data_IF_282379640078
#
_entry.id   IF_282379640078
#
_cell.length_a   1.000
_cell.length_b   1.000
_cell.length_c   1.000
_cell.angle_alpha   90.00
_cell.angle_beta   90.00
_cell.angle_gamma   90.00
#
_symmetry.space_group_name_H-M   'P 1'
#
loop_
_entity.id
_entity.type
_entity.pdbx_description
1 polymer ?
2 non-polymer ?
3 non-polymer ?
4 non-polymer ?
5 non-polymer ?
6 water ?
#
# COMPACT_ATOMS: atom_id res chain seq x y z
N UNK A 7 7.12 23.11 16.60
CA UNK A 7 7.93 23.61 15.50
C UNK A 7 8.97 22.58 15.07
N UNK A 8 9.38 21.70 15.99
CA UNK A 8 10.22 20.59 15.57
C UNK A 8 9.55 19.76 14.49
N UNK A 9 8.27 19.41 14.70
CA UNK A 9 7.60 18.57 13.70
C UNK A 9 7.46 19.29 12.38
N UNK A 10 7.20 20.60 12.41
CA UNK A 10 7.13 21.34 11.15
C UNK A 10 8.49 21.33 10.46
N UNK A 11 9.57 21.41 11.22
CA UNK A 11 10.89 21.36 10.61
C UNK A 11 11.17 19.99 10.01
N UNK A 12 10.70 18.92 10.66
CA UNK A 12 10.82 17.57 10.08
C UNK A 12 10.04 17.51 8.78
N UNK A 13 8.80 18.01 8.78
CA UNK A 13 8.00 17.96 7.56
C UNK A 13 8.69 18.71 6.41
N UNK A 14 9.34 19.83 6.71
CA UNK A 14 10.04 20.53 5.64
C UNK A 14 11.13 19.67 5.02
N UNK A 15 11.90 18.97 5.87
CA UNK A 15 12.94 18.07 5.40
C UNK A 15 12.36 16.93 4.58
N UNK A 16 11.13 16.51 4.88
CA UNK A 16 10.52 15.39 4.19
C UNK A 16 9.90 15.78 2.85
N UNK A 17 9.74 17.07 2.54
CA UNK A 17 9.17 17.48 1.27
C UNK A 17 10.01 16.99 0.11
N UNK A 18 9.34 16.62 -0.98
CA UNK A 18 10.03 16.22 -2.20
C UNK A 18 10.49 17.44 -2.99
N UNK A 19 11.71 17.37 -3.50
CA UNK A 19 12.23 18.35 -4.44
C UNK A 19 11.43 18.39 -5.74
N UNK A 20 11.07 19.60 -6.19
CA UNK A 20 10.39 19.72 -7.48
C UNK A 20 11.27 19.20 -8.60
N UNK A 21 12.58 19.45 -8.53
CA UNK A 21 13.46 18.96 -9.58
C UNK A 21 13.52 17.44 -9.58
N UNK A 22 13.62 16.83 -8.40
CA UNK A 22 13.63 15.37 -8.32
C UNK A 22 12.32 14.78 -8.88
N UNK A 23 11.18 15.40 -8.55
CA UNK A 23 9.90 14.93 -9.06
C UNK A 23 9.89 14.96 -10.59
N UNK A 24 10.31 16.10 -11.15
CA UNK A 24 10.34 16.24 -12.60
C UNK A 24 11.13 15.13 -13.27
N UNK A 25 12.35 14.91 -12.80
CA UNK A 25 13.22 13.92 -13.40
C UNK A 25 12.65 12.51 -13.20
N UNK A 26 12.23 12.19 -11.97
CA UNK A 26 11.72 10.84 -11.70
C UNK A 26 10.42 10.57 -12.45
N UNK A 27 9.50 11.53 -12.46
CA UNK A 27 8.23 11.34 -13.19
C UNK A 27 8.49 11.00 -14.65
N UNK A 28 9.40 11.73 -15.29
CA UNK A 28 9.69 11.48 -16.69
C UNK A 28 10.28 10.10 -16.92
N UNK A 29 11.21 9.69 -16.06
CA UNK A 29 11.84 8.39 -16.24
C UNK A 29 10.84 7.25 -16.03
N UNK A 30 10.07 7.32 -14.95
CA UNK A 30 9.17 6.21 -14.61
C UNK A 30 8.08 6.05 -15.66
N UNK A 31 7.46 7.16 -16.05
CA UNK A 31 6.43 7.10 -17.09
C UNK A 31 6.99 6.49 -18.37
N UNK A 32 8.19 6.89 -18.78
CA UNK A 32 8.73 6.39 -20.03
C UNK A 32 8.93 4.88 -20.00
N UNK A 33 9.51 4.37 -18.91
CA UNK A 33 9.74 2.94 -18.77
C UNK A 33 8.42 2.19 -18.66
N UNK A 34 7.49 2.69 -17.83
CA UNK A 34 6.29 1.91 -17.56
C UNK A 34 5.38 1.91 -18.78
N UNK A 35 5.24 3.06 -19.45
CA UNK A 35 4.42 3.10 -20.65
C UNK A 35 4.98 2.16 -21.71
N UNK A 36 6.31 2.14 -21.86
CA UNK A 36 6.95 1.20 -22.77
C UNK A 36 6.59 -0.25 -22.43
N UNK A 37 6.71 -0.62 -21.15
CA UNK A 37 6.44 -2.00 -20.76
C UNK A 37 4.97 -2.34 -20.94
N UNK A 38 4.08 -1.39 -20.67
CA UNK A 38 2.66 -1.64 -20.89
C UNK A 38 2.41 -1.97 -22.35
N UNK A 39 2.94 -1.14 -23.26
CA UNK A 39 2.83 -1.40 -24.69
C UNK A 39 3.34 -2.80 -25.04
N UNK A 40 4.50 -3.18 -24.52
CA UNK A 40 5.06 -4.48 -24.88
C UNK A 40 4.22 -5.63 -24.33
N UNK A 41 3.76 -5.52 -23.07
CA UNK A 41 2.91 -6.56 -22.50
C UNK A 41 1.65 -6.76 -23.31
N UNK A 42 1.06 -5.67 -23.80
CA UNK A 42 -0.14 -5.78 -24.60
C UNK A 42 0.07 -6.64 -25.85
N UNK A 43 1.32 -6.83 -26.28
CA UNK A 43 1.58 -7.65 -27.47
C UNK A 43 1.51 -9.15 -27.18
N UNK A 44 1.58 -9.55 -25.92
CA UNK A 44 1.41 -10.95 -25.58
C UNK A 44 -0.06 -11.31 -25.53
N UNK A 45 -0.39 -12.49 -26.06
CA UNK A 45 -1.78 -12.91 -26.15
C UNK A 45 -2.47 -12.97 -24.79
N UNK A 46 -1.73 -13.25 -23.71
CA UNK A 46 -2.38 -13.36 -22.41
C UNK A 46 -2.68 -12.00 -21.79
N UNK A 47 -1.92 -10.97 -22.13
CA UNK A 47 -2.01 -9.70 -21.42
C UNK A 47 -2.52 -8.59 -22.33
N UNK A 48 -3.16 -8.96 -23.44
CA UNK A 48 -3.54 -7.97 -24.44
C UNK A 48 -4.40 -6.86 -23.87
N UNK A 49 -5.23 -7.17 -22.87
CA UNK A 49 -6.16 -6.22 -22.32
C UNK A 49 -5.68 -5.42 -21.12
N UNK A 50 -4.39 -5.44 -20.81
CA UNK A 50 -3.89 -4.83 -19.58
C UNK A 50 -4.01 -3.31 -19.64
N UNK A 51 -4.28 -2.71 -18.47
CA UNK A 51 -4.30 -1.28 -18.34
C UNK A 51 -3.56 -0.86 -17.08
N UNK A 52 -3.27 0.44 -17.03
CA UNK A 52 -2.41 1.01 -15.99
C UNK A 52 -3.24 1.70 -14.91
N UNK A 53 -2.87 1.50 -13.65
CA UNK A 53 -3.49 2.23 -12.54
C UNK A 53 -2.37 2.58 -11.56
N UNK A 54 -2.08 3.88 -11.43
CA UNK A 54 -1.05 4.35 -10.53
C UNK A 54 -1.59 4.36 -9.10
N UNK A 55 -0.77 3.91 -8.16
CA UNK A 55 -1.26 3.75 -6.80
C UNK A 55 -0.12 3.98 -5.81
N UNK A 56 -0.45 3.97 -4.51
CA UNK A 56 0.58 4.10 -3.51
C UNK A 56 0.99 5.54 -3.23
N UNK A 57 2.04 5.67 -2.41
CA UNK A 57 2.25 6.95 -1.72
C UNK A 57 2.61 8.09 -2.65
N UNK A 58 3.32 7.83 -3.76
CA UNK A 58 3.63 8.94 -4.66
C UNK A 58 2.37 9.60 -5.18
N UNK A 59 1.37 8.79 -5.58
CA UNK A 59 0.15 9.29 -6.17
C UNK A 59 -0.86 9.74 -5.11
N UNK A 60 -0.61 9.38 -3.84
CA UNK A 60 -1.35 9.89 -2.68
C UNK A 60 -0.73 11.15 -2.13
N UNK A 61 0.41 11.59 -2.67
CA UNK A 61 1.11 12.79 -2.17
C UNK A 61 1.53 12.62 -0.72
N UNK A 62 1.90 11.39 -0.31
CA UNK A 62 2.49 11.18 1.02
C UNK A 62 3.80 10.40 0.90
N UNK A 63 4.40 10.40 -0.29
CA UNK A 63 5.77 9.93 -0.42
C UNK A 63 6.71 10.95 0.23
N UNK A 64 7.65 10.47 1.04
CA UNK A 64 8.52 11.35 1.81
C UNK A 64 9.96 11.24 1.32
N UNK A 65 10.71 12.33 1.52
CA UNK A 65 12.16 12.44 1.34
C UNK A 65 12.63 12.49 -0.12
N UNK A 66 12.28 11.50 -0.92
CA UNK A 66 12.70 11.48 -2.31
C UNK A 66 11.70 10.69 -3.12
N UNK A 67 11.46 11.07 -4.38
CA UNK A 67 10.54 10.31 -5.25
C UNK A 67 11.25 9.11 -5.88
N UNK A 68 11.62 8.16 -5.02
CA UNK A 68 12.45 7.04 -5.45
C UNK A 68 11.73 5.70 -5.36
N UNK A 69 10.41 5.69 -5.18
CA UNK A 69 9.67 4.42 -5.10
C UNK A 69 8.25 4.66 -5.58
N UNK A 70 7.89 3.99 -6.68
CA UNK A 70 6.61 4.14 -7.33
C UNK A 70 5.89 2.79 -7.38
N UNK A 71 4.56 2.83 -7.31
CA UNK A 71 3.73 1.63 -7.40
C UNK A 71 2.73 1.78 -8.54
N UNK A 72 2.61 0.74 -9.37
CA UNK A 72 1.65 0.78 -10.47
C UNK A 72 1.04 -0.60 -10.61
N UNK A 73 -0.27 -0.63 -10.80
CA UNK A 73 -0.99 -1.87 -11.06
C UNK A 73 -1.14 -2.03 -12.57
N UNK A 74 -0.84 -3.23 -13.07
CA UNK A 74 -1.18 -3.57 -14.45
C UNK A 74 -2.43 -4.42 -14.34
N UNK A 75 -3.59 -3.83 -14.61
CA UNK A 75 -4.86 -4.48 -14.33
C UNK A 75 -5.41 -5.14 -15.57
N UNK A 76 -6.12 -6.24 -15.34
CA UNK A 76 -6.67 -7.10 -16.40
C UNK A 76 -8.09 -7.46 -16.00
N UNK A 77 -9.07 -7.13 -16.84
CA UNK A 77 -10.45 -7.53 -16.55
C UNK A 77 -10.69 -8.92 -17.12
N UNK A 78 -11.02 -9.86 -16.26
CA UNK A 78 -11.31 -11.23 -16.66
C UNK A 78 -12.81 -11.43 -16.53
N UNK A 79 -13.55 -11.51 -17.63
CA UNK A 79 -15.01 -11.64 -17.53
C UNK A 79 -15.43 -13.00 -16.99
N UNK A 80 -16.59 -13.02 -16.34
CA UNK A 80 -17.15 -14.26 -15.81
C UNK A 80 -16.26 -14.82 -14.70
N UNK A 81 -15.75 -13.93 -13.84
CA UNK A 81 -14.87 -14.33 -12.75
C UNK A 81 -15.73 -14.86 -11.60
N UNK A 82 -15.29 -15.97 -11.01
CA UNK A 82 -16.00 -16.59 -9.89
C UNK A 82 -15.02 -16.80 -8.74
N UNK A 83 -15.29 -16.18 -7.60
CA UNK A 83 -14.38 -16.24 -6.47
C UNK A 83 -14.81 -17.29 -5.48
N UNK A 84 -13.82 -17.90 -4.82
CA UNK A 84 -14.05 -18.84 -3.73
C UNK A 84 -13.05 -18.49 -2.64
N UNK A 85 -13.55 -18.14 -1.46
CA UNK A 85 -12.64 -17.81 -0.37
C UNK A 85 -11.77 -19.00 0.00
N UNK A 86 -10.48 -18.75 0.19
CA UNK A 86 -9.57 -19.81 0.61
C UNK A 86 -9.64 -19.98 2.13
N UNK A 87 -10.09 -21.15 2.58
CA UNK A 87 -9.96 -21.59 3.98
C UNK A 87 -10.23 -20.46 5.00
N UNK A 88 -11.37 -19.80 4.84
CA UNK A 88 -11.81 -18.77 5.81
C UNK A 88 -10.72 -17.74 6.13
N UNK A 89 -9.79 -17.48 5.20
CA UNK A 89 -8.75 -16.48 5.41
C UNK A 89 -9.23 -15.04 5.19
N UNK A 90 -10.42 -14.85 4.65
CA UNK A 90 -11.05 -13.54 4.44
C UNK A 90 -10.43 -12.70 3.35
N UNK A 91 -9.11 -12.76 3.17
CA UNK A 91 -8.43 -11.92 2.20
C UNK A 91 -7.94 -12.67 0.97
N UNK A 92 -7.84 -13.99 1.02
CA UNK A 92 -7.29 -14.79 -0.06
C UNK A 92 -8.38 -15.62 -0.74
N UNK A 93 -8.26 -15.75 -2.06
CA UNK A 93 -9.30 -16.34 -2.89
C UNK A 93 -8.72 -17.20 -4.00
N UNK A 94 -9.48 -18.24 -4.34
CA UNK A 94 -9.35 -18.94 -5.61
C UNK A 94 -10.14 -18.18 -6.67
N UNK A 95 -9.58 -18.11 -7.87
CA UNK A 95 -10.27 -17.53 -9.03
C UNK A 95 -10.64 -18.66 -9.96
N UNK A 96 -11.94 -18.79 -10.25
CA UNK A 96 -12.44 -19.83 -11.14
C UNK A 96 -12.98 -19.17 -12.41
N UNK A 97 -12.75 -19.82 -13.54
CA UNK A 97 -13.10 -19.22 -14.83
C UNK A 97 -13.69 -20.27 -15.77
N UNK A 105 -6.69 -17.48 -24.50
CA UNK A 105 -5.37 -16.97 -24.11
C UNK A 105 -5.06 -17.14 -22.63
N UNK A 106 -6.05 -17.58 -21.84
CA UNK A 106 -5.86 -17.74 -20.40
C UNK A 106 -5.73 -19.19 -19.96
N UNK A 107 -6.01 -20.14 -20.86
CA UNK A 107 -5.95 -21.55 -20.47
C UNK A 107 -4.54 -21.94 -20.04
N UNK A 108 -3.51 -21.26 -20.53
CA UNK A 108 -2.15 -21.55 -20.11
C UNK A 108 -1.98 -21.41 -18.60
N UNK A 109 -2.85 -20.67 -17.94
CA UNK A 109 -2.72 -20.45 -16.50
C UNK A 109 -3.62 -21.32 -15.66
N UNK A 110 -4.46 -22.15 -16.28
CA UNK A 110 -5.37 -22.96 -15.48
C UNK A 110 -4.63 -24.13 -14.85
N UNK A 111 -5.01 -24.45 -13.62
CA UNK A 111 -4.70 -25.74 -13.00
C UNK A 111 -6.06 -26.29 -12.61
N UNK A 112 -6.64 -27.11 -13.50
CA UNK A 112 -8.02 -27.51 -13.33
C UNK A 112 -8.94 -26.43 -13.84
N UNK A 113 -9.97 -26.10 -13.04
CA UNK A 113 -10.78 -24.92 -13.28
C UNK A 113 -10.22 -23.69 -12.56
N UNK A 114 -9.07 -23.83 -11.91
CA UNK A 114 -8.52 -22.76 -11.09
C UNK A 114 -7.55 -21.93 -11.94
N UNK A 115 -7.68 -20.62 -11.88
CA UNK A 115 -6.74 -19.72 -12.54
C UNK A 115 -5.59 -19.46 -11.58
N UNK A 116 -4.42 -20.03 -11.88
CA UNK A 116 -3.33 -20.05 -10.91
C UNK A 116 -2.64 -18.70 -10.83
N UNK A 117 -2.65 -18.09 -9.64
CA UNK A 117 -1.95 -16.83 -9.45
C UNK A 117 -0.45 -17.00 -9.74
N UNK A 118 0.16 -18.09 -9.26
CA UNK A 118 1.60 -18.24 -9.46
C UNK A 118 1.94 -18.40 -10.94
N UNK A 119 1.10 -19.12 -11.70
CA UNK A 119 1.35 -19.29 -13.13
C UNK A 119 1.29 -17.95 -13.87
N UNK A 120 0.29 -17.10 -13.56
CA UNK A 120 0.20 -15.80 -14.23
C UNK A 120 1.36 -14.89 -13.83
N UNK A 121 1.68 -14.83 -12.53
CA UNK A 121 2.77 -13.97 -12.11
C UNK A 121 4.07 -14.40 -12.75
N UNK A 122 4.30 -15.72 -12.84
CA UNK A 122 5.54 -16.22 -13.42
C UNK A 122 5.70 -15.74 -14.87
N UNK A 123 4.63 -15.82 -15.66
CA UNK A 123 4.72 -15.38 -17.06
C UNK A 123 4.83 -13.86 -17.14
N UNK A 124 4.11 -13.15 -16.26
CA UNK A 124 4.20 -11.70 -16.21
C UNK A 124 5.64 -11.25 -15.99
N UNK A 125 6.27 -11.82 -14.96
CA UNK A 125 7.67 -11.51 -14.66
C UNK A 125 8.59 -11.89 -15.82
N UNK A 126 8.37 -13.05 -16.43
CA UNK A 126 9.24 -13.48 -17.54
C UNK A 126 9.17 -12.51 -18.71
N UNK A 127 7.96 -12.04 -19.06
CA UNK A 127 7.85 -11.06 -20.15
C UNK A 127 8.55 -9.76 -19.80
N UNK A 128 8.34 -9.24 -18.59
CA UNK A 128 8.96 -7.98 -18.21
C UNK A 128 10.48 -8.11 -18.20
N UNK A 129 10.98 -9.24 -17.71
CA UNK A 129 12.42 -9.46 -17.67
C UNK A 129 12.99 -9.41 -19.08
N UNK A 130 12.34 -10.09 -20.02
CA UNK A 130 12.82 -10.09 -21.40
C UNK A 130 12.76 -8.70 -22.01
N UNK A 131 11.69 -7.95 -21.71
CA UNK A 131 11.54 -6.65 -22.35
C UNK A 131 12.52 -5.61 -21.80
N UNK A 132 12.80 -5.65 -20.50
CA UNK A 132 13.79 -4.69 -19.98
C UNK A 132 15.19 -5.01 -20.46
N UNK A 133 15.47 -6.27 -20.83
CA UNK A 133 16.77 -6.60 -21.41
C UNK A 133 16.96 -5.97 -22.78
N UNK A 134 15.87 -5.68 -23.50
CA UNK A 134 15.94 -5.01 -24.78
C UNK A 134 15.94 -3.49 -24.67
N UNK A 135 15.77 -2.93 -23.47
CA UNK A 135 15.82 -1.49 -23.28
C UNK A 135 17.28 -1.08 -23.26
N UNK A 136 17.70 -0.32 -24.28
CA UNK A 136 19.09 0.08 -24.42
C UNK A 136 19.31 1.56 -24.14
N UNK A 137 18.26 2.37 -24.11
CA UNK A 137 18.37 3.82 -23.94
C UNK A 137 18.38 4.25 -22.49
N UNK A 138 18.08 3.36 -21.56
CA UNK A 138 17.91 3.68 -20.16
C UNK A 138 18.42 2.52 -19.32
N UNK A 139 18.99 2.86 -18.17
CA UNK A 139 19.50 1.87 -17.21
C UNK A 139 18.31 1.29 -16.43
N UNK A 140 17.90 0.07 -16.76
CA UNK A 140 16.75 -0.56 -16.11
C UNK A 140 17.12 -2.00 -15.80
N UNK A 141 16.96 -2.40 -14.53
CA UNK A 141 17.20 -3.77 -14.13
C UNK A 141 16.03 -4.25 -13.30
N UNK A 142 15.89 -5.57 -13.19
CA UNK A 142 14.86 -6.16 -12.35
C UNK A 142 15.49 -6.68 -11.07
N UNK A 143 14.92 -6.29 -9.94
CA UNK A 143 15.44 -6.70 -8.64
C UNK A 143 15.06 -8.14 -8.37
N UNK A 144 15.89 -8.82 -7.56
CA UNK A 144 15.57 -10.18 -7.13
C UNK A 144 14.21 -10.24 -6.47
N UNK A 145 13.54 -11.39 -6.61
CA UNK A 145 12.23 -11.56 -5.99
C UNK A 145 12.26 -11.20 -4.51
N UNK A 146 11.21 -10.51 -4.08
CA UNK A 146 11.03 -10.04 -2.71
C UNK A 146 9.95 -10.91 -2.09
N UNK A 147 10.32 -11.73 -1.10
CA UNK A 147 9.37 -12.65 -0.50
C UNK A 147 7.99 -12.06 -0.23
N UNK A 148 6.94 -12.80 -0.60
CA UNK A 148 5.59 -12.34 -0.36
C UNK A 148 5.18 -11.09 -1.12
N UNK A 149 5.92 -10.73 -2.14
CA UNK A 149 5.50 -9.56 -2.89
C UNK A 149 4.70 -9.98 -4.11
N UNK A 150 3.54 -9.38 -4.39
CA UNK A 150 2.87 -9.64 -5.66
C UNK A 150 3.45 -8.86 -6.83
N UNK A 151 4.48 -8.06 -6.59
CA UNK A 151 5.00 -7.15 -7.60
C UNK A 151 6.22 -7.73 -8.30
N UNK A 152 6.47 -7.22 -9.50
CA UNK A 152 7.77 -7.30 -10.17
C UNK A 152 8.41 -5.94 -9.99
N UNK A 153 9.63 -5.91 -9.45
CA UNK A 153 10.24 -4.64 -9.05
C UNK A 153 11.42 -4.32 -9.95
N UNK A 154 11.41 -3.12 -10.52
CA UNK A 154 12.48 -2.61 -11.38
C UNK A 154 13.23 -1.52 -10.63
N UNK A 155 14.50 -1.35 -11.01
CA UNK A 155 15.34 -0.26 -10.53
C UNK A 155 15.80 0.51 -11.75
N UNK A 156 15.50 1.82 -11.78
CA UNK A 156 15.84 2.67 -12.92
C UNK A 156 16.95 3.62 -12.52
N UNK A 157 18.02 3.65 -13.32
CA UNK A 157 19.15 4.55 -13.08
C UNK A 157 19.79 4.31 -11.71
N UNK A 158 19.73 3.07 -11.23
CA UNK A 158 20.25 2.64 -9.93
C UNK A 158 19.60 3.36 -8.75
N UNK A 159 18.54 4.14 -8.97
CA UNK A 159 18.01 4.96 -7.89
C UNK A 159 16.49 4.90 -7.68
N UNK A 160 15.72 4.63 -8.73
CA UNK A 160 14.26 4.69 -8.63
C UNK A 160 13.71 3.27 -8.74
N UNK A 161 12.98 2.86 -7.72
CA UNK A 161 12.35 1.54 -7.70
C UNK A 161 10.91 1.67 -8.15
N UNK A 162 10.46 0.74 -8.98
CA UNK A 162 9.08 0.72 -9.45
C UNK A 162 8.52 -0.66 -9.24
N UNK A 163 7.44 -0.76 -8.46
CA UNK A 163 6.77 -2.03 -8.21
C UNK A 163 5.59 -2.14 -9.16
N UNK A 164 5.64 -3.12 -10.08
CA UNK A 164 4.60 -3.35 -11.06
C UNK A 164 3.81 -4.58 -10.61
N UNK A 165 2.55 -4.39 -10.24
CA UNK A 165 1.72 -5.47 -9.69
C UNK A 165 0.65 -5.86 -10.69
N UNK A 166 0.69 -7.12 -11.14
CA UNK A 166 -0.40 -7.68 -11.93
C UNK A 166 -1.64 -7.75 -11.07
N UNK A 167 -2.78 -7.32 -11.63
CA UNK A 167 -4.01 -7.29 -10.85
C UNK A 167 -5.19 -7.68 -11.71
N UNK A 168 -5.94 -8.68 -11.27
CA UNK A 168 -7.20 -9.00 -11.93
C UNK A 168 -8.26 -8.02 -11.44
N UNK A 169 -9.04 -7.50 -12.37
CA UNK A 169 -10.08 -6.53 -12.07
C UNK A 169 -11.44 -7.20 -12.13
N UNK A 170 -12.25 -7.00 -11.09
CA UNK A 170 -13.63 -7.47 -11.09
C UNK A 170 -14.56 -6.29 -10.88
N UNK A 171 -15.56 -6.14 -11.75
CA UNK A 171 -16.58 -5.12 -11.56
C UNK A 171 -17.81 -5.66 -10.83
N UNK A 172 -17.69 -6.81 -10.19
CA UNK A 172 -18.73 -7.40 -9.37
C UNK A 172 -18.78 -6.73 -7.99
N UNK A 173 -19.86 -7.03 -7.26
CA UNK A 173 -19.95 -6.59 -5.88
C UNK A 173 -18.76 -7.10 -5.07
N UNK A 174 -18.31 -6.30 -4.11
CA UNK A 174 -17.15 -6.69 -3.32
C UNK A 174 -17.46 -7.95 -2.50
N UNK A 175 -16.44 -8.76 -2.21
CA UNK A 175 -16.68 -10.01 -1.47
C UNK A 175 -17.25 -9.74 -0.09
N UNK A 176 -17.97 -10.75 0.41
CA UNK A 176 -18.69 -10.62 1.68
C UNK A 176 -17.77 -10.27 2.84
N UNK A 177 -16.49 -10.61 2.77
CA UNK A 177 -15.57 -10.28 3.87
C UNK A 177 -15.39 -8.78 4.06
N UNK A 178 -15.84 -7.96 3.11
CA UNK A 178 -15.74 -6.51 3.20
C UNK A 178 -17.01 -5.85 3.72
N UNK A 179 -18.06 -6.62 3.98
CA UNK A 179 -19.38 -6.07 4.30
C UNK A 179 -19.32 -5.03 5.42
N UNK A 180 -18.52 -5.29 6.46
CA UNK A 180 -18.46 -4.41 7.63
C UNK A 180 -17.20 -3.55 7.65
N UNK A 181 -16.43 -3.54 6.56
CA UNK A 181 -15.25 -2.71 6.48
C UNK A 181 -15.58 -1.33 5.94
N UNK A 182 -14.52 -0.55 5.69
CA UNK A 182 -14.63 0.79 5.11
C UNK A 182 -15.65 1.62 5.90
N UNK A 183 -15.43 1.73 7.21
CA UNK A 183 -16.36 2.37 8.12
C UNK A 183 -16.16 3.90 8.10
N UNK A 184 -16.47 4.48 6.95
CA UNK A 184 -16.20 5.90 6.69
C UNK A 184 -17.45 6.76 6.81
N UNK A 185 -18.59 6.18 7.20
CA UNK A 185 -19.86 6.91 7.11
C UNK A 185 -19.86 8.20 7.92
N UNK A 186 -19.25 8.20 9.11
CA UNK A 186 -19.30 9.42 9.91
C UNK A 186 -18.26 10.44 9.49
N UNK A 187 -17.31 10.03 8.66
CA UNK A 187 -16.21 10.88 8.24
C UNK A 187 -16.43 11.38 6.82
N UNK A 188 -16.45 10.46 5.85
CA UNK A 188 -16.58 10.80 4.44
C UNK A 188 -18.01 10.69 3.92
N UNK A 189 -18.92 10.11 4.70
CA UNK A 189 -20.36 9.98 4.41
C UNK A 189 -20.77 8.58 3.94
N UNK A 190 -22.02 8.24 4.23
CA UNK A 190 -22.60 7.00 3.73
C UNK A 190 -22.70 7.01 2.21
N UNK A 191 -23.01 8.18 1.63
CA UNK A 191 -23.09 8.31 0.18
C UNK A 191 -21.77 7.91 -0.47
N UNK A 192 -20.67 8.41 0.09
CA UNK A 192 -19.35 8.11 -0.48
C UNK A 192 -19.03 6.62 -0.29
N UNK A 193 -19.33 6.06 0.88
CA UNK A 193 -19.10 4.62 1.04
C UNK A 193 -19.82 3.83 -0.04
N UNK A 194 -21.08 4.19 -0.32
CA UNK A 194 -21.82 3.47 -1.36
C UNK A 194 -21.16 3.65 -2.72
N UNK A 195 -20.71 4.88 -3.01
CA UNK A 195 -20.07 5.16 -4.30
C UNK A 195 -18.77 4.38 -4.45
N UNK A 196 -17.98 4.29 -3.37
CA UNK A 196 -16.71 3.58 -3.45
C UNK A 196 -16.93 2.08 -3.64
N UNK A 197 -17.95 1.52 -3.00
CA UNK A 197 -18.19 0.09 -3.11
C UNK A 197 -18.84 -0.29 -4.44
N UNK A 198 -19.22 0.69 -5.25
CA UNK A 198 -19.62 0.40 -6.63
C UNK A 198 -18.44 0.38 -7.60
N UNK A 199 -17.25 0.77 -7.15
CA UNK A 199 -16.05 0.69 -7.96
C UNK A 199 -15.57 -0.76 -8.04
N UNK A 200 -14.70 -1.07 -9.00
CA UNK A 200 -14.17 -2.44 -9.09
C UNK A 200 -13.27 -2.75 -7.89
N UNK A 201 -13.00 -4.04 -7.71
CA UNK A 201 -11.99 -4.46 -6.78
C UNK A 201 -10.94 -5.29 -7.53
N UNK A 202 -9.81 -5.53 -6.86
CA UNK A 202 -8.67 -6.16 -7.50
C UNK A 202 -8.16 -7.34 -6.72
N UNK A 203 -7.61 -8.31 -7.46
CA UNK A 203 -6.93 -9.46 -6.91
C UNK A 203 -5.49 -9.42 -7.41
N UNK A 204 -4.54 -9.61 -6.49
CA UNK A 204 -3.12 -9.58 -6.82
C UNK A 204 -2.50 -10.93 -6.45
N UNK A 205 -1.40 -11.32 -7.09
CA UNK A 205 -0.85 -12.66 -6.89
C UNK A 205 0.05 -12.71 -5.66
N UNK A 206 -0.58 -12.52 -4.51
CA UNK A 206 0.04 -12.77 -3.22
C UNK A 206 -0.67 -13.96 -2.61
N UNK A 207 0.10 -14.98 -2.22
CA UNK A 207 -0.45 -16.29 -1.91
C UNK A 207 -0.70 -16.49 -0.41
N UNK A 208 -1.78 -17.20 -0.10
CA UNK A 208 -2.08 -17.54 1.28
C UNK A 208 -1.01 -18.46 1.86
N UNK A 209 -0.77 -18.32 3.16
CA UNK A 209 0.10 -19.26 3.87
C UNK A 209 -0.52 -20.65 3.89
N UNK A 210 0.32 -21.67 3.65
CA UNK A 210 -0.10 -23.06 3.74
C UNK A 210 0.96 -23.81 4.54
N UNK A 211 0.69 -24.03 5.82
CA UNK A 211 1.70 -24.61 6.67
C UNK A 211 2.95 -23.75 6.64
N UNK A 212 4.08 -24.38 6.32
CA UNK A 212 5.34 -23.66 6.17
C UNK A 212 5.54 -23.14 4.75
N UNK A 213 4.63 -23.45 3.83
CA UNK A 213 4.71 -22.97 2.47
C UNK A 213 3.60 -22.00 2.11
N UNK A 214 3.16 -22.07 0.87
CA UNK A 214 2.15 -21.16 0.33
C UNK A 214 1.19 -21.94 -0.55
N UNK A 215 -0.03 -21.43 -0.65
CA UNK A 215 -0.99 -22.02 -1.59
C UNK A 215 -0.81 -21.19 -2.86
N UNK A 216 0.02 -21.71 -3.77
CA UNK A 216 0.50 -20.91 -4.89
C UNK A 216 -0.59 -20.57 -5.90
N UNK A 217 -1.75 -21.23 -5.84
CA UNK A 217 -2.85 -20.86 -6.73
C UNK A 217 -3.64 -19.63 -6.29
N UNK A 218 -3.51 -19.19 -5.03
CA UNK A 218 -4.43 -18.22 -4.46
C UNK A 218 -4.01 -16.78 -4.74
N UNK A 219 -5.02 -15.91 -4.77
CA UNK A 219 -4.90 -14.47 -4.97
C UNK A 219 -5.30 -13.75 -3.69
N UNK A 220 -4.96 -12.45 -3.62
CA UNK A 220 -5.32 -11.65 -2.46
C UNK A 220 -6.03 -10.38 -2.89
N UNK A 221 -7.03 -9.99 -2.11
CA UNK A 221 -7.76 -8.75 -2.39
C UNK A 221 -6.84 -7.55 -2.21
N UNK A 222 -6.96 -6.57 -3.11
CA UNK A 222 -6.29 -5.29 -2.92
C UNK A 222 -7.27 -4.16 -3.15
N UNK A 223 -7.26 -3.18 -2.23
CA UNK A 223 -8.04 -1.95 -2.35
C UNK A 223 -7.14 -0.72 -2.40
N UNK A 224 -5.92 -0.91 -2.94
CA UNK A 224 -4.97 0.19 -3.04
C UNK A 224 -5.60 1.38 -3.75
N UNK A 225 -6.44 1.13 -4.75
CA UNK A 225 -7.06 2.23 -5.49
C UNK A 225 -8.03 3.02 -4.62
N UNK A 226 -8.71 2.35 -3.67
CA UNK A 226 -9.66 3.05 -2.81
C UNK A 226 -8.91 3.87 -1.79
N UNK A 227 -7.79 3.33 -1.28
CA UNK A 227 -6.93 4.07 -0.37
C UNK A 227 -6.49 5.38 -1.00
N UNK A 228 -6.12 5.36 -2.29
CA UNK A 228 -5.76 6.60 -2.96
C UNK A 228 -6.94 7.55 -3.02
N UNK A 229 -8.13 7.03 -3.36
CA UNK A 229 -9.32 7.87 -3.43
C UNK A 229 -9.58 8.56 -2.10
N UNK A 230 -9.40 7.82 -1.00
CA UNK A 230 -9.65 8.38 0.34
C UNK A 230 -8.60 9.45 0.65
N UNK A 231 -7.32 9.13 0.43
CA UNK A 231 -6.28 10.10 0.80
C UNK A 231 -6.34 11.38 -0.03
N UNK A 232 -6.79 11.31 -1.28
CA UNK A 232 -6.83 12.51 -2.12
C UNK A 232 -8.17 13.21 -2.10
N UNK A 233 -9.09 12.74 -1.26
CA UNK A 233 -10.37 13.40 -1.00
C UNK A 233 -10.73 13.07 0.43
N UNK A 234 -9.97 13.65 1.36
CA UNK A 234 -9.82 13.10 2.70
C UNK A 234 -10.60 13.84 3.78
N UNK A 235 -11.29 14.92 3.44
CA UNK A 235 -11.90 15.75 4.46
C UNK A 235 -13.39 15.49 4.57
N UNK A 236 -13.96 15.82 5.73
CA UNK A 236 -15.42 15.90 5.79
C UNK A 236 -15.92 17.02 4.87
N UNK A 237 -15.28 18.18 4.92
CA UNK A 237 -15.53 19.25 3.95
C UNK A 237 -14.94 18.87 2.59
N UNK A 238 -15.76 19.05 1.53
CA UNK A 238 -15.25 18.84 0.19
C UNK A 238 -14.11 19.78 -0.15
N UNK A 239 -14.02 20.93 0.52
CA UNK A 239 -12.95 21.88 0.24
C UNK A 239 -11.81 21.79 1.26
N UNK A 240 -11.74 20.69 2.02
CA UNK A 240 -10.60 20.52 2.92
C UNK A 240 -9.29 20.62 2.15
N UNK A 241 -8.37 21.44 2.64
CA UNK A 241 -7.06 21.65 2.02
C UNK A 241 -7.12 22.31 0.64
N UNK A 242 -8.24 22.91 0.28
CA UNK A 242 -8.32 23.71 -0.95
C UNK A 242 -8.20 25.20 -0.69
N UNK A 243 -8.14 25.62 0.56
CA UNK A 243 -8.03 27.04 0.86
C UNK A 243 -7.32 27.20 2.19
N UNK A 244 -6.94 28.45 2.48
CA UNK A 244 -6.09 28.75 3.62
C UNK A 244 -6.80 28.46 4.93
N UNK A 245 -8.12 28.57 4.95
CA UNK A 245 -8.89 28.37 6.18
C UNK A 245 -9.15 26.91 6.50
N UNK A 246 -8.90 25.99 5.56
CA UNK A 246 -9.20 24.57 5.74
C UNK A 246 -7.99 23.70 5.50
N UNK A 247 -6.79 24.15 5.87
CA UNK A 247 -5.63 23.28 5.78
C UNK A 247 -5.60 22.38 7.01
N UNK A 248 -5.83 21.10 6.80
CA UNK A 248 -5.78 20.13 7.89
C UNK A 248 -4.41 19.47 7.93
N UNK A 249 -4.15 18.73 9.01
CA UNK A 249 -2.85 18.07 9.16
C UNK A 249 -2.92 16.55 9.00
N UNK A 250 -3.96 16.03 8.34
CA UNK A 250 -4.06 14.57 8.17
C UNK A 250 -2.85 14.02 7.43
N UNK A 251 -2.55 14.56 6.24
CA UNK A 251 -1.44 13.98 5.48
C UNK A 251 -0.10 14.20 6.17
N UNK A 252 0.08 15.34 6.86
CA UNK A 252 1.32 15.55 7.60
C UNK A 252 1.48 14.49 8.69
N UNK A 253 0.39 14.12 9.36
CA UNK A 253 0.47 13.11 10.42
C UNK A 253 0.87 11.75 9.83
N UNK A 254 0.30 11.40 8.68
CA UNK A 254 0.67 10.12 8.06
C UNK A 254 2.13 10.12 7.63
N UNK A 255 2.59 11.24 7.04
CA UNK A 255 4.00 11.36 6.68
C UNK A 255 4.90 11.17 7.89
N UNK A 256 4.54 11.78 9.02
CA UNK A 256 5.38 11.66 10.22
C UNK A 256 5.35 10.24 10.78
N UNK A 257 4.20 9.58 10.73
CA UNK A 257 4.14 8.19 11.18
C UNK A 257 4.99 7.29 10.27
N UNK A 258 4.94 7.55 8.96
CA UNK A 258 5.75 6.77 8.03
C UNK A 258 7.23 6.98 8.29
N UNK A 259 7.64 8.23 8.54
CA UNK A 259 9.05 8.53 8.78
C UNK A 259 9.53 7.91 10.08
N UNK A 260 8.70 7.96 11.13
CA UNK A 260 9.03 7.31 12.39
C UNK A 260 9.33 5.83 12.16
N UNK A 261 8.43 5.11 11.47
CA UNK A 261 8.66 3.69 11.21
C UNK A 261 9.88 3.46 10.31
N UNK A 262 9.99 4.25 9.25
CA UNK A 262 11.13 4.11 8.33
C UNK A 262 12.45 4.28 9.07
N UNK A 263 12.56 5.32 9.89
CA UNK A 263 13.81 5.58 10.59
C UNK A 263 14.12 4.48 11.62
N UNK A 264 13.11 3.99 12.34
CA UNK A 264 13.35 2.90 13.29
C UNK A 264 13.76 1.62 12.58
N UNK A 265 13.12 1.31 11.44
CA UNK A 265 13.52 0.13 10.67
C UNK A 265 14.95 0.26 10.18
N UNK A 266 15.35 1.46 9.74
CA UNK A 266 16.73 1.67 9.33
C UNK A 266 17.70 1.48 10.49
N UNK A 267 17.39 2.06 11.65
CA UNK A 267 18.32 1.98 12.78
C UNK A 267 18.48 0.54 13.26
N UNK A 268 17.36 -0.18 13.36
CA UNK A 268 17.35 -1.53 13.92
C UNK A 268 17.42 -2.60 12.83
N UNK A 269 17.89 -2.22 11.64
CA UNK A 269 17.89 -3.12 10.49
C UNK A 269 18.61 -4.43 10.79
N UNK A 270 19.61 -4.41 11.66
CA UNK A 270 20.32 -5.65 11.95
C UNK A 270 19.62 -6.49 13.02
N UNK A 271 18.64 -5.93 13.71
CA UNK A 271 17.65 -6.80 14.32
C UNK A 271 16.72 -7.35 13.27
N UNK A 272 16.12 -8.48 13.59
CA UNK A 272 15.03 -9.03 12.81
C UNK A 272 13.68 -8.58 13.32
N UNK A 273 13.61 -7.99 14.53
CA UNK A 273 12.31 -7.76 15.15
C UNK A 273 11.44 -6.81 14.36
N UNK A 274 12.03 -5.92 13.56
CA UNK A 274 11.23 -4.93 12.84
C UNK A 274 11.01 -5.30 11.38
N UNK A 275 11.50 -6.47 10.94
CA UNK A 275 11.47 -6.79 9.53
C UNK A 275 10.05 -6.97 9.00
N UNK A 276 9.10 -7.38 9.85
CA UNK A 276 7.76 -7.63 9.33
C UNK A 276 6.86 -6.41 9.36
N UNK A 277 7.33 -5.28 9.86
CA UNK A 277 6.50 -4.07 9.85
C UNK A 277 6.72 -3.32 8.54
N UNK A 278 5.66 -2.69 8.05
CA UNK A 278 5.79 -1.91 6.83
C UNK A 278 4.95 -0.66 6.93
N UNK A 279 5.09 0.21 5.93
CA UNK A 279 4.31 1.45 5.99
C UNK A 279 2.82 1.17 5.91
N UNK A 280 2.39 -0.01 5.45
CA UNK A 280 0.95 -0.28 5.43
C UNK A 280 0.39 -0.44 6.84
N UNK A 281 1.21 -0.82 7.81
CA UNK A 281 0.72 -0.86 9.19
C UNK A 281 0.37 0.53 9.69
N UNK A 282 1.25 1.52 9.44
CA UNK A 282 0.87 2.85 9.92
C UNK A 282 -0.22 3.45 9.03
N UNK A 283 -0.25 3.11 7.73
CA UNK A 283 -1.34 3.60 6.90
C UNK A 283 -2.69 3.10 7.41
N UNK A 284 -2.77 1.80 7.72
CA UNK A 284 -4.00 1.21 8.23
C UNK A 284 -4.39 1.85 9.56
N UNK A 285 -3.43 1.98 10.48
CA UNK A 285 -3.75 2.62 11.76
C UNK A 285 -4.22 4.07 11.55
N UNK A 286 -3.58 4.78 10.62
CA UNK A 286 -4.00 6.13 10.31
C UNK A 286 -5.46 6.18 9.85
N UNK A 287 -5.86 5.29 8.95
CA UNK A 287 -7.25 5.30 8.49
C UNK A 287 -8.20 5.09 9.67
N UNK A 288 -7.82 4.24 10.63
CA UNK A 288 -8.65 4.02 11.81
C UNK A 288 -8.74 5.29 12.66
N UNK A 289 -7.64 6.02 12.81
CA UNK A 289 -7.70 7.28 13.56
C UNK A 289 -8.56 8.30 12.85
N UNK A 290 -8.57 8.31 11.51
CA UNK A 290 -9.50 9.18 10.80
C UNK A 290 -10.95 8.80 11.07
N UNK A 291 -11.25 7.50 11.16
CA UNK A 291 -12.60 7.09 11.49
C UNK A 291 -12.96 7.56 12.90
N UNK A 292 -12.03 7.44 13.84
CA UNK A 292 -12.30 7.80 15.23
C UNK A 292 -12.43 9.31 15.41
N UNK A 293 -11.82 10.08 14.51
CA UNK A 293 -11.79 11.54 14.58
C UNK A 293 -12.27 12.10 13.26
N UNK A 294 -13.58 12.03 13.00
CA UNK A 294 -14.10 12.29 11.65
C UNK A 294 -14.22 13.75 11.25
N UNK A 295 -14.09 14.71 12.18
CA UNK A 295 -14.30 16.11 11.86
C UNK A 295 -13.00 16.78 11.43
N UNK A 296 -13.08 17.66 10.44
CA UNK A 296 -11.86 18.39 10.03
C UNK A 296 -11.30 19.21 11.18
N UNK A 297 -12.17 19.69 12.08
CA UNK A 297 -11.72 20.47 13.22
C UNK A 297 -10.91 19.65 14.22
N UNK A 298 -10.87 18.33 14.09
CA UNK A 298 -10.00 17.50 14.91
C UNK A 298 -8.63 17.32 14.28
N UNK A 299 -8.39 17.98 13.13
CA UNK A 299 -7.14 17.89 12.41
C UNK A 299 -6.65 19.27 12.00
N UNK A 300 -6.91 20.28 12.84
CA UNK A 300 -6.46 21.63 12.55
C UNK A 300 -4.93 21.68 12.47
N UNK A 301 -4.41 22.46 11.52
CA UNK A 301 -2.96 22.63 11.39
C UNK A 301 -2.32 23.07 12.69
N UNK A 302 -2.99 23.94 13.44
CA UNK A 302 -2.37 24.46 14.65
C UNK A 302 -2.30 23.42 15.76
N UNK A 303 -2.89 22.23 15.55
CA UNK A 303 -2.86 21.14 16.52
C UNK A 303 -2.01 19.98 16.05
N UNK A 304 -1.06 20.24 15.14
CA UNK A 304 -0.24 19.18 14.57
C UNK A 304 0.36 18.29 15.66
N UNK A 305 0.93 18.90 16.71
CA UNK A 305 1.61 18.10 17.72
C UNK A 305 0.66 17.15 18.44
N UNK A 306 -0.53 17.64 18.80
CA UNK A 306 -1.51 16.77 19.45
C UNK A 306 -2.02 15.72 18.50
N UNK A 307 -2.30 16.11 17.25
CA UNK A 307 -2.79 15.15 16.28
C UNK A 307 -1.78 14.04 16.04
N UNK A 308 -0.50 14.41 15.90
CA UNK A 308 0.51 13.38 15.71
C UNK A 308 0.61 12.48 16.94
N UNK A 309 0.57 13.08 18.14
CA UNK A 309 0.61 12.25 19.34
C UNK A 309 -0.57 11.29 19.38
N UNK A 310 -1.77 11.76 19.01
CA UNK A 310 -2.96 10.90 18.83
C UNK A 310 -2.62 9.68 18.00
N UNK A 311 -2.01 9.92 16.83
CA UNK A 311 -1.67 8.84 15.92
C UNK A 311 -0.68 7.87 16.56
N UNK A 312 0.35 8.40 17.22
CA UNK A 312 1.35 7.55 17.85
C UNK A 312 0.72 6.68 18.94
N UNK A 313 -0.10 7.29 19.81
CA UNK A 313 -0.66 6.50 20.91
C UNK A 313 -1.68 5.50 20.40
N UNK A 314 -2.41 5.81 19.32
CA UNK A 314 -3.29 4.80 18.74
C UNK A 314 -2.49 3.63 18.21
N UNK A 315 -1.40 3.92 17.51
CA UNK A 315 -0.56 2.82 16.99
C UNK A 315 0.02 2.00 18.12
N UNK A 316 0.48 2.66 19.19
CA UNK A 316 0.97 1.93 20.36
C UNK A 316 -0.11 1.02 20.94
N UNK A 317 -1.35 1.49 20.98
CA UNK A 317 -2.39 0.64 21.54
C UNK A 317 -2.65 -0.57 20.64
N UNK A 318 -2.58 -0.39 19.32
CA UNK A 318 -2.70 -1.50 18.40
C UNK A 318 -1.63 -2.55 18.65
N UNK A 319 -0.38 -2.10 18.83
CA UNK A 319 0.71 -3.03 19.12
C UNK A 319 0.47 -3.77 20.43
N UNK A 320 0.04 -3.03 21.46
CA UNK A 320 -0.12 -3.61 22.80
C UNK A 320 -1.24 -4.63 22.83
N UNK A 321 -2.34 -4.36 22.11
CA UNK A 321 -3.47 -5.28 22.06
C UNK A 321 -3.34 -6.32 20.97
N UNK A 322 -2.32 -6.21 20.11
CA UNK A 322 -2.14 -7.11 18.98
C UNK A 322 -3.38 -7.11 18.07
N UNK A 323 -3.96 -5.92 17.89
CA UNK A 323 -5.15 -5.74 17.06
C UNK A 323 -4.91 -4.59 16.10
N UNK A 324 -4.91 -4.90 14.80
CA UNK A 324 -4.87 -3.86 13.77
C UNK A 324 -5.68 -4.42 12.60
N UNK A 325 -6.98 -4.16 12.62
CA UNK A 325 -7.85 -4.70 11.58
C UNK A 325 -7.55 -4.07 10.24
N UNK A 326 -7.53 -4.90 9.20
CA UNK A 326 -7.48 -4.33 7.86
C UNK A 326 -8.69 -3.41 7.67
N UNK A 327 -8.45 -2.24 7.04
CA UNK A 327 -9.51 -1.23 6.99
C UNK A 327 -10.68 -1.67 6.15
N UNK A 328 -10.44 -2.58 5.21
CA UNK A 328 -11.45 -3.05 4.28
C UNK A 328 -12.02 -4.40 4.66
N UNK A 329 -11.22 -5.21 5.36
CA UNK A 329 -11.56 -6.59 5.71
C UNK A 329 -11.39 -6.74 7.22
N UNK A 330 -12.41 -6.42 8.01
CA UNK A 330 -12.23 -6.32 9.48
C UNK A 330 -11.74 -7.60 10.14
N UNK A 331 -12.10 -8.76 9.62
CA UNK A 331 -11.66 -10.00 10.24
C UNK A 331 -10.26 -10.41 9.82
N UNK A 332 -9.55 -9.57 9.07
CA UNK A 332 -8.14 -9.80 8.78
C UNK A 332 -7.32 -8.91 9.72
N UNK A 333 -6.66 -9.54 10.70
CA UNK A 333 -5.91 -8.80 11.72
C UNK A 333 -4.43 -8.75 11.32
N UNK A 334 -3.97 -7.55 10.91
CA UNK A 334 -2.58 -7.37 10.50
C UNK A 334 -1.61 -7.68 11.62
N UNK A 335 -2.02 -7.54 12.88
CA UNK A 335 -1.16 -7.80 14.02
C UNK A 335 -1.45 -9.15 14.69
N UNK A 336 -2.15 -10.04 14.02
CA UNK A 336 -2.32 -11.40 14.51
C UNK A 336 -0.96 -12.04 14.77
N UNK A 337 -0.88 -12.85 15.83
CA UNK A 337 0.37 -13.58 16.03
C UNK A 337 0.60 -14.61 14.93
N UNK A 338 -0.39 -14.88 14.09
CA UNK A 338 -0.17 -15.70 12.89
C UNK A 338 0.73 -15.01 11.88
N UNK A 339 0.85 -13.69 11.95
CA UNK A 339 1.64 -12.87 11.02
C UNK A 339 2.88 -12.27 11.65
N UNK A 340 2.79 -11.82 12.90
CA UNK A 340 3.89 -11.13 13.56
C UNK A 340 3.98 -11.61 15.00
N UNK A 341 5.18 -12.02 15.42
CA UNK A 341 5.42 -12.54 16.76
C UNK A 341 5.09 -11.49 17.82
N UNK A 342 4.61 -11.96 18.98
CA UNK A 342 4.39 -11.07 20.11
C UNK A 342 5.68 -10.31 20.45
N UNK A 343 6.81 -11.01 20.41
CA UNK A 343 8.10 -10.41 20.74
C UNK A 343 8.43 -9.23 19.83
N UNK A 344 8.09 -9.34 18.54
CA UNK A 344 8.40 -8.28 17.59
C UNK A 344 7.53 -7.06 17.87
N UNK A 345 6.24 -7.28 18.16
CA UNK A 345 5.39 -6.16 18.49
C UNK A 345 5.81 -5.51 19.81
N UNK A 346 6.24 -6.30 20.80
CA UNK A 346 6.71 -5.70 22.04
C UNK A 346 7.97 -4.89 21.81
N UNK A 347 8.85 -5.37 20.92
CA UNK A 347 10.07 -4.63 20.60
C UNK A 347 9.74 -3.28 19.95
N UNK A 348 8.82 -3.27 18.99
CA UNK A 348 8.48 -2.01 18.35
C UNK A 348 7.81 -1.08 19.34
N UNK A 349 6.97 -1.64 20.23
CA UNK A 349 6.35 -0.83 21.26
C UNK A 349 7.41 -0.14 22.11
N UNK A 350 8.44 -0.89 22.50
CA UNK A 350 9.48 -0.33 23.34
C UNK A 350 10.16 0.85 22.65
N UNK A 351 10.45 0.73 21.36
CA UNK A 351 11.19 1.79 20.69
C UNK A 351 10.32 3.02 20.47
N UNK A 352 9.05 2.81 20.08
CA UNK A 352 8.17 3.96 19.87
C UNK A 352 7.87 4.68 21.17
N UNK A 353 7.65 3.93 22.26
CA UNK A 353 7.51 4.55 23.56
C UNK A 353 8.72 5.42 23.89
N UNK A 354 9.91 4.90 23.64
CA UNK A 354 11.11 5.70 23.90
C UNK A 354 11.10 6.98 23.08
N UNK A 355 10.73 6.87 21.80
CA UNK A 355 10.71 8.08 20.97
C UNK A 355 9.69 9.08 21.49
N UNK A 356 8.48 8.61 21.78
CA UNK A 356 7.45 9.51 22.31
C UNK A 356 7.91 10.18 23.60
N UNK A 357 8.51 9.41 24.50
CA UNK A 357 8.90 9.94 25.80
C UNK A 357 10.05 10.92 25.73
N UNK A 358 10.77 10.96 24.62
CA UNK A 358 11.95 11.82 24.50
C UNK A 358 11.82 12.80 23.33
N UNK A 359 10.59 13.02 22.85
CA UNK A 359 10.30 14.01 21.82
C UNK A 359 10.96 13.65 20.49
N UNK A 360 10.98 12.36 20.18
CA UNK A 360 11.37 11.81 18.88
C UNK A 360 12.79 12.20 18.48
N UNK A 361 13.79 11.77 19.24
CA UNK A 361 15.18 11.99 18.81
C UNK A 361 15.50 11.34 17.48
N UNK A 362 14.79 10.28 17.09
CA UNK A 362 15.09 9.68 15.79
C UNK A 362 14.78 10.61 14.64
N UNK A 363 14.01 11.68 14.89
CA UNK A 363 13.74 12.70 13.87
C UNK A 363 14.91 13.64 13.68
N UNK A 364 15.82 13.73 14.66
CA UNK A 364 16.88 14.72 14.64
C UNK A 364 17.98 14.36 13.65
N UNK A 365 18.43 15.35 12.88
CA UNK A 365 19.52 15.10 11.94
C UNK A 365 20.86 15.04 12.65
N UNK A 366 21.07 15.93 13.62
CA UNK A 366 22.28 15.91 14.44
C UNK A 366 21.89 15.73 15.91
#
# INVERSE_FOLDING_TARGET
DAAPGASKLRAVLEKLKLSRDDISTAAGMVKGVVDHLLLRLKCDSAFRGVGLLNTGSYYEHVKISAPNEFDVMFKLEVPRIQLEEYSNTRAYYFVKFKRNPKENPLSQFLEGEILSASKMLSKFRKIIKEEINDIKDTDVIMKRKRGGSPAVTLLISEKISVDITLALESKSSWPASTQEGLRIQNWLSAKVRKQLRLKPFYLVPKHAKEGNGFQEETWRLSFSHIEKEILNNHGKSKTCCENKEEKCCRKDCLKLMKYLLEQLKERFKDEEHLDKFSSYHVKTAFFHVCTQNPQDSQWDRKDLGLCFDNCVTYFLQCLRTEKLENYFIPEFNLFSSNLIDKRSKEFLTKQIEYERNNEFPVFDEF
#
